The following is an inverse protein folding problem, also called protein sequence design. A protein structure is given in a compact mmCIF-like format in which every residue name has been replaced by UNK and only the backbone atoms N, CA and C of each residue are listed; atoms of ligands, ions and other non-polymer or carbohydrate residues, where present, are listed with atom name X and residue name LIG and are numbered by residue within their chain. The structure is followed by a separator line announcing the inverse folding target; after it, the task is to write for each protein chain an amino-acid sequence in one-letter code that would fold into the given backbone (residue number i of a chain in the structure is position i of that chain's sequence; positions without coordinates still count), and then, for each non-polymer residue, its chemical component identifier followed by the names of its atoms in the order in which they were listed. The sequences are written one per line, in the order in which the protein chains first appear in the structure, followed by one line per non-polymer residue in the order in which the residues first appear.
data_IF_834459669498
#
_entry.id   IF_834459669498
#
_cell.length_a   1.000
_cell.length_b   1.000
_cell.length_c   1.000
_cell.angle_alpha   90.00
_cell.angle_beta   90.00
_cell.angle_gamma   90.00
#
_symmetry.space_group_name_H-M   'P 1'
#
loop_
_entity.id
_entity.type
_entity.pdbx_description
1 polymer ?
#
# COMPACT_ATOMS: atom_id res chain seq x y z
N UNK A 1 -65.03 -27.92 -8.62
CA UNK A 1 -63.88 -26.67 -7.49
C UNK A 1 -63.08 -26.19 -8.68
N UNK A 2 -63.88 -24.96 -8.98
CA UNK A 2 -63.58 -23.58 -8.58
C UNK A 2 -62.53 -23.07 -8.37
N UNK A 3 -61.68 -22.19 -9.31
CA UNK A 3 -61.63 -20.92 -9.07
C UNK A 3 -60.34 -20.39 -9.95
N UNK A 4 -60.70 -19.35 -10.90
CA UNK A 4 -59.89 -17.89 -11.63
C UNK A 4 -60.85 -16.74 -10.35
N UNK A 5 -59.78 -16.01 -10.66
CA UNK A 5 -59.70 -15.10 -11.04
C UNK A 5 -58.02 -13.71 -11.68
N UNK A 6 -57.83 -13.31 -12.63
CA UNK A 6 -56.65 -12.63 -12.72
C UNK A 6 -56.97 -11.65 -11.71
N UNK A 7 -55.52 -10.73 -11.14
CA UNK A 7 -54.96 -9.13 -11.12
C UNK A 7 -53.63 -9.16 -10.56
N UNK A 8 -52.74 -8.30 -10.93
CA UNK A 8 -52.77 -7.37 -11.66
C UNK A 8 -51.40 -6.72 -12.09
N UNK A 9 -50.56 -6.90 -13.09
CA UNK A 9 -49.77 -5.65 -13.73
C UNK A 9 -49.89 -4.41 -13.34
N UNK A 10 -49.00 -3.48 -12.69
CA UNK A 10 -48.76 -2.38 -12.37
C UNK A 10 -47.21 -1.88 -12.36
N UNK A 11 -47.38 -2.39 -13.57
CA UNK A 11 -45.75 -0.58 -13.83
C UNK A 11 -45.97 0.80 -13.34
N UNK A 12 -44.94 1.09 -12.88
CA UNK A 12 -44.92 2.76 -12.46
C UNK A 12 -43.16 3.09 -12.23
N UNK A 13 -42.92 3.96 -13.11
CA UNK A 13 -41.55 4.31 -13.27
C UNK A 13 -41.95 5.52 -12.74
N UNK A 14 -40.38 5.75 -11.40
CA UNK A 14 -39.95 7.41 -11.70
C UNK A 14 -38.93 7.63 -10.57
N UNK A 15 -37.44 7.08 -10.81
CA UNK A 15 -36.42 8.24 -10.83
C UNK A 15 -36.14 8.82 -9.96
N UNK A 16 -34.36 8.41 -9.65
CA UNK A 16 -33.78 9.57 -8.43
C UNK A 16 -33.93 9.71 -6.89
N UNK A 17 -32.95 9.48 -6.44
CA UNK A 17 -32.28 10.44 -5.70
C UNK A 17 -31.02 9.85 -5.09
N UNK A 18 -29.43 10.42 -5.42
CA UNK A 18 -28.21 9.82 -4.72
C UNK A 18 -28.20 10.80 -3.36
N UNK A 19 -27.90 10.45 -2.39
CA UNK A 19 -26.99 10.56 -1.58
C UNK A 19 -26.07 9.88 -0.48
N UNK A 20 -25.22 8.72 -1.10
CA UNK A 20 -23.94 9.35 0.19
C UNK A 20 -24.06 8.53 1.37
N UNK A 21 -23.40 7.24 2.14
CA UNK A 21 -23.07 6.91 2.72
C UNK A 21 -21.70 6.15 2.34
N UNK A 22 -20.85 6.78 2.01
CA UNK A 22 -19.25 6.20 1.85
C UNK A 22 -18.96 7.47 2.57
N UNK A 23 -18.11 6.33 4.57
CA UNK A 23 -17.60 7.49 5.27
C UNK A 23 -16.91 6.27 6.43
N UNK A 24 -16.34 5.30 6.01
CA UNK A 24 -15.56 4.03 6.74
C UNK A 24 -14.48 4.08 6.04
N UNK A 25 -13.96 4.48 5.07
CA UNK A 25 -12.56 4.17 4.27
C UNK A 25 -11.73 4.93 4.01
N UNK A 26 -11.64 5.70 5.25
CA UNK A 26 -10.59 6.95 5.44
C UNK A 26 -9.61 6.94 6.02
N UNK A 27 -9.50 6.22 7.47
CA UNK A 27 -8.93 6.52 8.66
C UNK A 27 -8.08 5.72 8.86
N UNK A 28 -8.06 4.42 8.11
CA UNK A 28 -6.74 3.34 7.64
C UNK A 28 -5.69 3.51 6.76
N UNK A 29 -5.99 4.22 5.98
CA UNK A 29 -4.72 4.85 5.35
C UNK A 29 -3.21 5.87 5.37
N UNK A 30 -4.04 6.30 6.73
CA UNK A 30 -2.94 7.27 7.16
C UNK A 30 -2.11 7.27 8.41
N UNK A 31 -2.37 5.83 8.91
CA UNK A 31 -1.75 5.51 10.21
C UNK A 31 -0.37 4.71 9.93
N UNK A 32 -0.02 4.38 8.93
CA UNK A 32 0.88 3.27 8.23
C UNK A 32 2.38 4.23 8.41
N UNK A 33 2.51 5.29 8.07
CA UNK A 33 3.62 6.29 8.11
C UNK A 33 4.35 7.08 10.04
N UNK A 34 3.33 6.72 10.74
CA UNK A 34 3.52 7.23 12.24
C UNK A 34 4.65 6.59 13.09
N UNK A 35 4.80 5.51 12.62
CA UNK A 35 5.52 4.12 13.29
C UNK A 35 7.31 4.40 13.08
N UNK A 36 8.07 4.34 14.14
CA UNK A 36 9.19 4.27 13.80
C UNK A 36 9.49 3.23 13.09
N UNK A 37 10.61 3.43 12.52
CA UNK A 37 11.05 2.23 11.16
C UNK A 37 11.77 1.39 11.83
N UNK A 38 11.49 0.21 11.92
CA UNK A 38 12.99 -0.70 12.57
C UNK A 38 12.53 -1.71 11.97
N UNK A 39 13.06 -1.86 10.90
CA UNK A 39 13.16 -3.04 9.76
C UNK A 39 14.08 -3.28 8.64
N UNK A 40 15.18 -1.89 9.36
CA UNK A 40 15.70 -2.10 8.47
C UNK A 40 16.03 -1.59 6.93
N UNK A 41 14.98 -1.58 6.22
CA UNK A 41 13.92 -1.01 5.18
C UNK A 41 14.72 0.72 5.01
N UNK A 42 15.33 1.17 4.00
CA UNK A 42 15.17 2.91 4.03
C UNK A 42 13.45 3.33 4.12
N UNK A 43 13.08 4.20 4.24
CA UNK A 43 11.47 4.71 4.96
C UNK A 43 10.91 4.76 3.54
N UNK A 44 11.45 5.71 2.23
CA UNK A 44 11.10 5.90 1.20
C UNK A 44 10.55 4.13 0.52
N UNK A 45 11.35 2.76 0.62
CA UNK A 45 11.02 2.08 0.29
C UNK A 45 10.20 1.39 1.14
N UNK A 46 9.89 1.34 2.29
CA UNK A 46 9.34 0.31 3.46
C UNK A 46 7.67 1.61 3.23
N UNK A 47 7.69 2.90 2.70
CA UNK A 47 6.54 3.46 2.91
C UNK A 47 5.93 2.96 1.12
N UNK A 48 6.78 2.75 0.16
CA UNK A 48 6.64 2.63 -1.34
C UNK A 48 6.00 1.40 -0.94
N UNK A 49 6.50 0.08 -0.85
CA UNK A 49 5.92 -1.23 -0.58
C UNK A 49 4.29 -1.12 0.13
N UNK A 50 4.12 -0.31 1.22
CA UNK A 50 3.20 -0.52 1.92
C UNK A 50 2.20 0.15 1.18
N UNK A 51 2.66 1.37 0.59
CA UNK A 51 1.42 2.43 -0.61
C UNK A 51 1.28 1.35 -1.06
N UNK A 52 1.92 0.59 -2.09
CA UNK A 52 1.57 -0.35 -3.69
C UNK A 52 0.73 -1.35 -3.07
N UNK A 53 0.97 -2.24 -2.20
CA UNK A 53 0.71 -3.46 -1.60
C UNK A 53 -0.82 -3.38 -0.90
N UNK A 54 -0.78 -2.30 0.02
CA UNK A 54 -2.00 -2.22 1.22
C UNK A 54 -1.78 -2.98 2.58
N UNK A 55 -0.49 -3.25 2.68
CA UNK A 55 0.45 -4.15 3.62
C UNK A 55 0.94 -3.69 4.66
N UNK A 56 1.14 -3.77 5.78
CA UNK A 56 2.03 -3.26 7.18
C UNK A 56 3.30 -4.45 7.15
N UNK A 57 4.49 -3.69 6.97
CA UNK A 57 5.97 -4.19 6.66
C UNK A 57 6.88 -3.91 7.74
N UNK A 58 5.86 -3.39 8.44
CA UNK A 58 6.80 -3.62 10.30
C UNK A 58 7.24 -4.60 11.13
N UNK A 59 6.93 -5.30 10.94
CA UNK A 59 7.34 -6.78 11.13
C UNK A 59 8.73 -7.66 10.15
N UNK A 60 9.03 -7.07 8.83
CA UNK A 60 9.91 -7.40 8.65
C UNK A 60 11.45 -6.93 9.12
N UNK A 61 12.31 -7.91 8.82
CA UNK A 61 13.61 -7.79 9.23
C UNK A 61 14.40 -7.54 8.54
N UNK A 62 15.68 -6.89 8.00
CA UNK A 62 16.48 -6.92 6.84
C UNK A 62 17.73 -7.13 7.83
N UNK A 63 18.52 -8.14 7.60
CA UNK A 63 19.60 -8.61 8.18
C UNK A 63 21.07 -8.19 6.55
N UNK A 64 21.39 -7.07 7.21
CA UNK A 64 22.49 -6.55 5.84
C UNK A 64 23.95 -7.34 6.02
N UNK A 65 24.48 -7.77 5.08
CA UNK A 65 25.78 -8.16 5.30
C UNK A 65 26.00 -10.19 5.99
N UNK A 66 24.87 -10.40 5.32
CA UNK A 66 24.27 -11.83 6.06
C UNK A 66 25.53 -12.96 5.18
N UNK A 67 25.88 -13.89 6.22
CA UNK A 67 26.81 -14.98 5.51
C UNK A 67 25.60 -16.06 4.99
N UNK A 68 24.47 -15.95 5.28
CA UNK A 68 23.07 -17.38 4.93
C UNK A 68 23.06 -17.17 3.35
N UNK A 69 22.71 -16.17 2.78
CA UNK A 69 22.87 -16.04 1.24
C UNK A 69 24.04 -16.83 0.31
N UNK A 70 25.18 -16.89 1.36
CA UNK A 70 25.67 -17.35 0.31
C UNK A 70 25.80 -19.24 0.92
N UNK A 71 25.65 -19.25 1.69
CA UNK A 71 25.19 -20.75 2.14
C UNK A 71 23.87 -21.88 1.31
N UNK A 72 23.25 -20.99 0.02
CA UNK A 72 22.26 -21.08 -0.81
C UNK A 72 22.72 -20.74 -2.28
N UNK A 73 24.23 -20.31 -2.34
CA UNK A 73 24.61 -19.60 -3.68
C UNK A 73 23.27 -18.57 -4.13
N UNK A 74 23.34 -17.92 -3.11
CA UNK A 74 22.03 -16.89 -3.67
C UNK A 74 22.84 -15.71 -3.06
N UNK A 75 22.24 -14.04 -4.05
CA UNK A 75 22.79 -12.76 -3.42
C UNK A 75 22.21 -12.36 -2.32
N UNK A 76 20.46 -12.90 -2.17
CA UNK A 76 19.73 -11.98 -1.00
C UNK A 76 18.79 -13.41 -1.25
N UNK A 77 18.05 -13.50 0.00
CA UNK A 77 16.49 -13.80 -0.07
C UNK A 77 15.68 -13.12 0.97
N UNK A 78 14.38 -13.84 0.66
CA UNK A 78 13.53 -12.99 1.78
C UNK A 78 12.63 -14.69 2.25
N UNK A 79 12.02 -14.71 3.52
CA UNK A 79 11.68 -16.05 4.05
C UNK A 79 11.09 -15.46 5.20
N UNK A 80 9.34 -15.69 4.84
CA UNK A 80 8.57 -14.85 6.06
C UNK A 80 8.52 -13.53 5.81
N UNK A 81 8.78 -12.94 7.01
CA UNK A 81 9.65 -11.53 7.87
C UNK A 81 10.87 -11.00 7.74
N UNK A 82 11.46 -11.94 7.13
CA UNK A 82 12.97 -11.51 7.51
C UNK A 82 13.65 -11.61 5.95
N UNK A 83 14.26 -10.74 5.69
CA UNK A 83 15.41 -10.98 4.67
C UNK A 83 16.68 -10.40 4.58
N UNK A 84 17.08 -11.57 4.08
CA UNK A 84 19.04 -11.59 4.19
C UNK A 84 19.68 -10.91 2.87
N UNK A 85 20.75 -9.87 3.41
CA UNK A 85 21.39 -9.49 1.77
C UNK A 85 23.13 -9.76 2.20
N UNK A 86 23.38 -10.26 1.53
CA UNK A 86 25.11 -10.89 1.38
C UNK A 86 25.61 -9.08 0.86
N UNK A 87 27.04 -9.43 1.35
CA UNK A 87 27.76 -7.64 1.62
C UNK A 87 27.72 -7.31 0.00
N UNK A 88 27.36 -5.96 -0.33
CA UNK A 88 27.53 -5.52 -1.36
C UNK A 88 26.06 -5.64 -2.12
N UNK A 89 25.24 -6.95 -1.58
CA UNK A 89 24.09 -7.17 -2.38
C UNK A 89 22.91 -5.96 -2.37
N UNK A 90 22.83 -4.65 -1.56
CA UNK A 90 21.64 -4.05 -1.36
C UNK A 90 20.93 -3.81 -2.07
N UNK A 91 21.11 -3.69 -3.70
CA UNK A 91 20.40 -3.59 -4.28
C UNK A 91 18.73 -4.82 -4.80
N UNK A 92 19.23 -5.60 -4.21
CA UNK A 92 18.42 -6.84 -4.06
C UNK A 92 17.55 -6.61 -3.00
N UNK A 93 17.21 -5.33 -2.64
CA UNK A 93 16.50 -5.24 -1.27
C UNK A 93 14.66 -5.14 -2.02
N UNK A 94 14.97 -4.02 -2.81
CA UNK A 94 13.08 -3.84 -3.15
C UNK A 94 12.60 -4.68 -3.65
N UNK A 95 13.19 -6.13 -4.59
CA UNK A 95 12.70 -7.28 -5.22
C UNK A 95 12.75 -8.07 -3.98
N UNK A 96 13.21 -8.50 -2.94
CA UNK A 96 12.66 -9.61 -1.91
C UNK A 96 11.76 -8.66 -1.07
N UNK A 97 12.03 -7.14 -0.49
CA UNK A 97 10.69 -6.82 0.09
C UNK A 97 9.72 -7.10 -0.47
N UNK A 98 9.12 -7.26 -1.81
CA UNK A 98 8.05 -7.57 -2.68
C UNK A 98 7.68 -9.21 -2.45
N UNK A 99 8.48 -10.15 -2.67
CA UNK A 99 8.28 -11.15 -2.26
C UNK A 99 7.64 -11.33 -0.67
N UNK A 100 8.13 -11.14 -0.22
CA UNK A 100 7.47 -10.28 1.26
C UNK A 100 6.17 -10.04 1.04
N UNK A 101 5.94 -9.14 0.58
CA UNK A 101 4.45 -8.66 0.24
C UNK A 101 3.91 -9.84 0.07
N UNK A 102 4.34 -11.04 -1.13
CA UNK A 102 3.51 -11.99 -2.37
C UNK A 102 3.54 -12.83 -1.35
N UNK A 103 4.35 -13.22 -0.05
CA UNK A 103 4.29 -14.84 0.58
C UNK A 103 3.31 -13.81 1.73
N UNK A 104 2.77 -12.86 2.01
CA UNK A 104 1.69 -12.21 3.27
C UNK A 104 0.46 -11.95 2.31
N UNK A 105 0.44 -12.26 0.85
CA UNK A 105 -0.71 -12.70 0.38
C UNK A 105 -0.82 -13.58 -0.07
N UNK A 106 -0.21 -14.55 0.50
CA UNK A 106 -0.33 -16.50 0.21
C UNK A 106 -0.28 -16.63 -1.05
N UNK A 107 0.30 -16.23 -2.02
CA UNK A 107 0.04 -16.24 -3.06
C UNK A 107 1.22 -17.06 -3.71
N UNK A 108 2.65 -17.48 -2.90
CA UNK A 108 3.51 -17.65 -2.60
C UNK A 108 3.01 -19.41 -2.50
N UNK A 109 3.05 -20.47 -3.13
CA UNK A 109 2.77 -21.50 -2.35
C UNK A 109 3.65 -22.36 -1.68
N UNK A 110 3.48 -23.18 -0.62
CA UNK A 110 4.17 -23.59 0.20
C UNK A 110 5.13 -24.60 -0.36
N UNK A 111 5.35 -24.43 -1.00
CA UNK A 111 6.16 -25.50 -2.31
C UNK A 111 7.76 -25.80 -2.38
N UNK A 112 7.73 -26.89 -1.44
CA UNK A 112 9.12 -27.66 -1.55
C UNK A 112 10.24 -26.49 -0.65
N UNK A 113 10.37 -27.30 0.06
CA UNK A 113 11.84 -27.75 1.08
C UNK A 113 12.60 -27.58 -0.40
N UNK A 114 13.30 -26.85 -1.50
CA UNK A 114 14.28 -27.56 -2.09
C UNK A 114 15.76 -27.36 -0.79
N UNK A 115 16.36 -28.16 -1.40
CA UNK A 115 17.77 -28.74 -0.61
C UNK A 115 18.97 -27.52 -0.61
N UNK A 116 18.14 -26.39 0.65
CA UNK A 116 18.79 -25.30 0.93
C UNK A 116 17.77 -24.74 1.60
N UNK A 117 16.61 -24.83 1.89
CA UNK A 117 15.67 -24.78 3.43
C UNK A 117 14.88 -23.32 3.10
N UNK A 118 15.38 -22.37 1.54
CA UNK A 118 14.58 -21.05 1.57
C UNK A 118 12.93 -21.64 0.23
N UNK A 119 11.60 -21.45 0.66
CA UNK A 119 10.86 -21.24 -0.53
C UNK A 119 11.45 -19.95 -1.09
N UNK A 120 12.06 -20.73 -2.57
CA UNK A 120 12.26 -19.92 -3.72
C UNK A 120 10.39 -20.71 -4.74
N UNK A 121 10.07 -19.14 -4.91
CA UNK A 121 8.62 -19.73 -5.86
C UNK A 121 8.94 -19.32 -7.50
N UNK A 122 9.42 -20.37 -8.43
CA UNK A 122 10.07 -20.67 -9.41
C UNK A 122 8.61 -20.06 -10.53
N UNK A 123 7.84 -18.56 -10.20
CA UNK A 123 6.72 -18.55 -10.84
C UNK A 123 7.38 -17.15 -11.66
N UNK A 124 7.37 -17.26 -12.59
CA UNK A 124 8.24 -16.17 -13.48
C UNK A 124 7.14 -15.14 -13.60
N UNK A 125 6.02 -15.29 -13.56
CA UNK A 125 5.44 -13.74 -13.37
C UNK A 125 5.23 -13.26 -11.99
N UNK A 126 5.15 -14.09 -10.93
CA UNK A 126 5.86 -13.79 -9.10
C UNK A 126 7.11 -12.85 -9.31
N UNK A 127 7.65 -13.43 -9.84
CA UNK A 127 9.63 -12.72 -10.09
C UNK A 127 9.54 -11.47 -10.97
N UNK A 128 8.91 -11.60 -12.03
CA UNK A 128 8.63 -10.19 -12.87
C UNK A 128 7.94 -9.18 -12.14
N UNK A 129 6.81 -9.65 -11.33
CA UNK A 129 5.82 -8.69 -10.25
C UNK A 129 6.89 -7.97 -9.54
N UNK A 130 7.86 -8.59 -8.75
CA UNK A 130 8.43 -8.31 -7.79
C UNK A 130 9.70 -7.05 -8.17
N UNK A 131 10.44 -7.71 -9.68
CA UNK A 131 11.20 -6.33 -10.09
C UNK A 131 10.43 -5.41 -10.13
N UNK A 132 9.05 -5.34 -11.39
CA UNK A 132 8.45 -4.12 -11.25
C UNK A 132 8.01 -3.36 -10.06
N UNK A 133 7.19 -4.50 -9.20
CA UNK A 133 6.69 -3.44 -7.80
C UNK A 133 8.07 -2.91 -7.02
N UNK A 134 9.17 -3.57 -6.77
CA UNK A 134 10.15 -3.14 -6.06
C UNK A 134 11.10 -2.42 -6.73
N UNK A 135 10.84 -2.07 -8.46
CA UNK A 135 11.58 -0.88 -8.21
C UNK A 135 10.62 0.62 -8.52
N UNK A 136 9.17 -0.01 -8.81
CA UNK A 136 8.06 1.29 -8.49
C UNK A 136 8.40 1.60 -6.72
N UNK A 137 8.30 1.31 -6.24
CA UNK A 137 8.20 1.26 -4.53
C UNK A 137 9.71 2.13 -4.44
N UNK A 138 10.81 1.92 -4.46
CA UNK A 138 11.20 3.10 -5.33
C UNK A 138 11.69 4.40 -5.32
N UNK A 139 10.36 4.63 -6.61
CA UNK A 139 10.24 5.69 -7.33
C UNK A 139 8.71 6.64 -6.43
N UNK A 140 8.20 5.71 -5.67
CA UNK A 140 7.56 6.00 -4.40
C UNK A 140 7.85 7.32 -3.80
N UNK A 141 7.92 8.48 -3.80
CA UNK A 141 8.08 9.61 -3.01
C UNK A 141 7.22 9.69 -1.76
N UNK A 142 8.41 9.75 -0.80
CA UNK A 142 7.63 9.67 0.39
C UNK A 142 7.11 10.75 0.51
N UNK A 143 5.54 11.14 0.25
CA UNK A 143 5.07 12.51 0.89
C UNK A 143 5.56 13.13 2.17
N UNK A 144 5.92 14.40 1.35
CA UNK A 144 6.45 15.19 2.24
C UNK A 144 5.58 15.48 3.23
N UNK A 145 5.71 15.21 4.88
CA UNK A 145 5.15 15.36 6.17
C UNK A 145 5.33 17.70 6.02
N UNK A 146 4.98 17.69 5.03
CA UNK A 146 4.34 19.66 5.37
C UNK A 146 4.15 20.08 4.11
N UNK A 147 2.89 20.89 4.56
CA UNK A 147 2.32 21.86 5.02
C UNK A 147 0.86 21.31 5.06
N UNK A 148 0.10 21.18 5.88
CA UNK A 148 -1.18 21.68 6.05
C UNK A 148 -1.46 22.60 6.87
N UNK A 149 -2.48 23.71 5.80
CA UNK A 149 -2.61 24.99 6.82
C UNK A 149 -3.42 24.97 7.92
N UNK A 150 -3.24 25.33 9.00
CA UNK A 150 -4.12 25.11 9.86
C UNK A 150 -5.31 26.60 10.40
N UNK A 151 -6.18 25.66 9.92
CA UNK A 151 -7.27 26.84 9.63
C UNK A 151 -7.34 27.65 11.04
N UNK A 152 -6.80 28.57 11.71
CA UNK A 152 -7.37 29.73 12.10
C UNK A 152 -8.49 30.23 12.21
N UNK A 153 -9.56 29.46 12.80
CA UNK A 153 -10.76 29.89 13.46
C UNK A 153 -10.95 31.59 13.91
N UNK A 154 -11.34 32.30 13.26
CA UNK A 154 -11.14 33.69 14.32
C UNK A 154 -12.25 34.65 13.57
N UNK A 155 -13.64 34.82 14.11
CA UNK A 155 -14.96 35.17 14.27
C UNK A 155 -14.48 36.39 14.44
N UNK A 156 -15.78 37.31 13.69
CA UNK A 156 -15.82 38.93 13.81
C UNK A 156 -15.19 39.64 13.36
N UNK A 157 -15.50 41.08 12.25
CA UNK A 157 -16.87 41.47 12.02
C UNK A 157 -16.85 41.69 10.75
N UNK A 158 -18.44 41.82 10.81
CA UNK A 158 -18.81 42.60 9.16
C UNK A 158 -18.79 44.10 9.15
N UNK A 159 -18.59 44.57 7.93
CA UNK A 159 -18.69 45.88 7.40
C UNK A 159 -18.55 46.47 6.27
N UNK A 160 -19.72 45.89 5.28
CA UNK A 160 -20.01 46.99 4.10
C UNK A 160 -20.83 47.98 3.88
N UNK A 161 -20.49 48.82 3.22
CA UNK A 161 -19.60 48.96 1.81
C UNK A 161 -19.57 50.37 1.59
N UNK A 162 -18.43 50.61 0.23
CA UNK A 162 -18.47 51.64 -0.06
C UNK A 162 -17.83 52.13 -1.35
N UNK A 163 -18.13 52.31 -3.09
CA UNK A 163 -17.50 52.53 -3.89
C UNK A 163 -17.18 54.25 -3.96
N UNK A 164 -15.54 54.05 -4.48
CA UNK A 164 -14.99 55.13 -5.43
C UNK A 164 -14.31 55.02 -6.48
N UNK A 165 -14.61 55.47 -7.63
CA UNK A 165 -14.23 56.10 -8.76
C UNK A 165 -13.33 57.15 -8.43
N UNK A 166 -11.83 56.97 -9.14
CA UNK A 166 -11.53 57.93 -9.70
C UNK A 166 -10.19 58.14 -10.69
N UNK A 167 -10.05 58.04 -11.44
CA UNK A 167 -9.08 58.87 -12.51
C UNK A 167 -7.78 58.41 -12.01
N UNK A 168 -6.68 57.96 -13.28
CA UNK A 168 -6.30 59.06 -14.01
C UNK A 168 -5.71 58.07 -15.07
#
# INVERSE_FOLDING_TARGET
MTYEPQKAHNHSTATEDRRSTSGVAREAVQTFQLKANNTGMPDHLKAGIEGLSGMAMDDVKVHYNSEQPSQLQAHAYAQGTDIHIAPGQERHLPHEAWHVVQQKQGRVAATRQLKAGVPVNDDNGLEREADEMGEKALQMKALPEEEMPLQKKGLEEEDLPVQKKKNS
#
